data_IF_686738784829
#
_entry.id   IF_686738784829
#
_cell.length_a   1.000
_cell.length_b   1.000
_cell.length_c   1.000
_cell.angle_alpha   90.00
_cell.angle_beta   90.00
_cell.angle_gamma   90.00
#
_symmetry.space_group_name_H-M   'P 1'
#
loop_
_entity.id
_entity.type
_entity.pdbx_description
1 polymer ?
#
# COMPACT_ATOMS: atom_id res chain seq x y z
N UNK A 1 15.93 -14.09 9.34
CA UNK A 1 15.27 -13.88 8.49
C UNK A 1 14.42 -12.37 8.28
N UNK A 2 14.91 -11.72 7.08
CA UNK A 2 15.02 -10.42 7.31
C UNK A 2 13.45 -10.34 6.49
N UNK A 3 12.34 -10.39 7.58
CA UNK A 3 11.02 -10.38 6.33
C UNK A 3 11.11 -8.89 6.77
N UNK A 4 11.48 -8.04 5.88
CA UNK A 4 11.02 -6.39 5.49
C UNK A 4 9.25 -6.33 5.38
N UNK A 5 8.93 -5.06 6.12
CA UNK A 5 7.84 -4.49 6.54
C UNK A 5 6.93 -4.84 5.07
N UNK A 6 6.09 -5.78 4.77
CA UNK A 6 5.28 -5.78 3.65
C UNK A 6 4.38 -4.36 3.14
N UNK A 7 4.07 -4.27 2.13
CA UNK A 7 2.97 -2.76 1.71
C UNK A 7 2.29 -2.94 2.57
N UNK A 8 1.24 -1.86 2.66
CA UNK A 8 0.06 -2.10 2.88
C UNK A 8 -1.42 -2.79 2.02
N UNK A 9 -1.79 -3.89 2.83
CA UNK A 9 -2.54 -4.20 1.24
C UNK A 9 -3.94 -3.62 1.23
N UNK A 10 -4.85 -3.26 0.27
CA UNK A 10 -5.92 -2.77 0.13
C UNK A 10 -7.02 -3.89 0.83
N UNK A 11 -8.05 -2.94 1.39
CA UNK A 11 -9.59 -3.68 1.63
C UNK A 11 -9.61 -5.34 0.46
N UNK A 12 -9.89 -5.07 -0.46
CA UNK A 12 -10.14 -6.29 -1.61
C UNK A 12 -9.00 -7.09 -1.56
N UNK A 13 -7.74 -6.90 -1.59
CA UNK A 13 -6.77 -7.63 -1.06
C UNK A 13 -6.21 -8.58 -0.35
N UNK A 14 -6.45 -7.95 0.79
CA UNK A 14 -6.73 -8.96 2.02
C UNK A 14 -7.61 -9.88 1.79
N UNK A 15 -8.84 -9.27 1.15
CA UNK A 15 -9.93 -10.80 1.30
C UNK A 15 -9.54 -11.50 0.76
N UNK A 16 -9.20 -11.25 -0.20
CA UNK A 16 -8.46 -12.12 -1.39
C UNK A 16 -7.23 -13.15 -0.59
N UNK A 17 -6.45 -12.44 0.39
CA UNK A 17 -5.65 -13.42 1.36
C UNK A 17 -6.43 -14.25 2.00
N UNK A 18 -7.38 -13.63 2.60
CA UNK A 18 -8.86 -14.28 3.60
C UNK A 18 -9.13 -15.97 3.19
N UNK A 19 -9.79 -15.47 2.01
CA UNK A 19 -10.17 -16.78 1.00
C UNK A 19 -9.13 -17.80 1.21
N UNK A 20 -7.58 -17.65 0.84
CA UNK A 20 -6.91 -18.55 1.15
C UNK A 20 -6.42 -19.23 2.40
N UNK A 21 -7.36 -18.58 3.60
CA UNK A 21 -7.60 -19.51 4.84
C UNK A 21 -8.32 -20.20 5.57
N UNK A 22 -7.82 -21.15 6.29
CA UNK A 22 -8.69 -22.05 6.88
C UNK A 22 -9.31 -20.96 8.01
N UNK A 23 -10.70 -20.87 8.22
CA UNK A 23 -11.35 -20.69 8.97
C UNK A 23 -12.52 -21.28 9.96
N UNK A 24 -12.33 -21.40 12.08
CA UNK A 24 -13.39 -22.09 12.34
C UNK A 24 -14.75 -21.99 12.13
N UNK A 25 -15.32 -20.89 11.76
CA UNK A 25 -16.60 -20.87 11.89
C UNK A 25 -16.88 -20.31 9.87
N UNK A 26 -16.07 -20.95 8.71
CA UNK A 26 -15.71 -20.85 7.72
C UNK A 26 -16.44 -19.37 7.52
N UNK A 27 -17.52 -19.13 6.65
CA UNK A 27 -17.68 -17.97 6.17
C UNK A 27 -18.17 -16.61 7.30
N UNK A 28 -18.64 -16.42 8.73
CA UNK A 28 -18.90 -15.42 9.34
C UNK A 28 -17.59 -14.82 10.14
N UNK A 29 -16.79 -15.62 10.13
CA UNK A 29 -15.12 -15.48 10.93
C UNK A 29 -15.04 -14.73 9.84
N UNK A 30 -14.62 -15.15 8.67
CA UNK A 30 -13.63 -14.30 7.60
C UNK A 30 -14.86 -12.61 7.04
N UNK A 31 -15.37 -12.99 7.37
CA UNK A 31 -16.56 -11.54 6.72
C UNK A 31 -16.29 -10.56 8.28
N UNK A 32 -16.49 -11.35 9.22
CA UNK A 32 -16.02 -10.48 10.42
C UNK A 32 -14.53 -10.10 10.25
N UNK A 33 -13.82 -10.75 9.81
CA UNK A 33 -12.24 -10.49 9.65
C UNK A 33 -11.93 -9.42 8.94
N UNK A 34 -12.74 -9.89 7.62
CA UNK A 34 -12.39 -8.85 6.50
C UNK A 34 -12.76 -7.38 6.89
N UNK A 35 -14.51 -7.37 7.39
CA UNK A 35 -15.00 -6.25 7.75
C UNK A 35 -13.97 -5.49 8.63
N UNK A 36 -13.86 -5.95 9.85
CA UNK A 36 -12.77 -5.36 10.94
C UNK A 36 -11.27 -4.56 9.82
N UNK A 37 -10.99 -5.39 9.22
CA UNK A 37 -9.52 -5.01 8.43
C UNK A 37 -10.07 -3.76 7.53
N UNK A 38 -11.24 -3.97 6.69
CA UNK A 38 -11.27 -2.63 6.17
C UNK A 38 -11.82 -1.46 6.98
N UNK A 39 -12.10 -1.84 7.68
CA UNK A 39 -12.97 -0.52 8.63
C UNK A 39 -11.27 0.09 9.45
N UNK A 40 -10.39 -0.16 9.92
CA UNK A 40 -9.15 0.10 10.42
C UNK A 40 -8.22 0.60 9.29
N UNK A 41 -8.08 0.19 7.87
CA UNK A 41 -7.55 0.44 7.01
C UNK A 41 -8.02 1.83 6.55
N UNK A 42 -9.29 1.87 6.47
CA UNK A 42 -9.59 3.02 5.50
C UNK A 42 -9.80 4.53 6.60
N UNK A 43 -9.87 4.05 8.22
CA UNK A 43 -9.41 5.15 8.86
C UNK A 43 -8.29 5.67 8.61
N UNK A 44 -7.26 4.54 9.27
CA UNK A 44 -5.71 4.76 9.60
C UNK A 44 -5.33 5.15 8.32
N UNK A 45 -5.18 4.40 6.67
CA UNK A 45 -5.02 5.20 5.32
C UNK A 45 -5.40 7.32 4.76
N UNK A 46 -6.65 7.26 5.41
CA UNK A 46 -7.05 8.04 4.83
C UNK A 46 -7.06 9.63 5.97
N UNK A 47 -6.30 9.22 7.22
CA UNK A 47 -6.13 10.11 7.92
C UNK A 47 -4.59 10.35 7.98
N UNK A 48 -3.57 9.40 7.02
CA UNK A 48 -2.12 9.42 7.55
C UNK A 48 -1.91 10.68 6.29
N UNK A 49 -1.21 11.63 7.25
CA UNK A 49 -0.47 12.54 6.45
C UNK A 49 0.89 12.25 5.71
N UNK A 50 1.58 11.27 6.29
CA UNK A 50 2.82 10.88 5.88
C UNK A 50 2.94 9.83 5.90
N UNK A 51 3.50 8.97 5.40
CA UNK A 51 4.18 7.69 5.05
C UNK A 51 5.21 7.42 4.72
N UNK A 52 6.12 6.50 5.77
CA UNK A 52 7.44 6.25 5.56
C UNK A 52 8.35 4.74 5.36
N UNK A 53 8.42 4.88 3.99
CA UNK A 53 8.73 3.04 3.74
C UNK A 53 10.18 3.37 3.16
N UNK A 54 11.32 4.07 3.74
CA UNK A 54 12.77 4.17 2.93
C UNK A 54 13.45 2.84 3.63
N UNK A 55 13.81 1.92 2.69
CA UNK A 55 14.99 1.10 3.17
C UNK A 55 14.78 -0.03 3.09
N UNK A 56 13.36 -0.56 2.64
CA UNK A 56 12.11 -1.74 2.98
C UNK A 56 13.02 -3.00 1.81
N UNK A 57 13.44 -2.59 1.05
CA UNK A 57 14.35 -3.26 -0.39
C UNK A 57 12.71 -3.51 -1.19
N UNK A 58 12.23 -2.84 -1.09
CA UNK A 58 11.08 -2.73 -1.76
C UNK A 58 11.17 -2.95 -3.50
N UNK A 59 10.35 -3.48 -3.79
CA UNK A 59 10.83 -3.45 -6.04
C UNK A 59 9.46 -2.94 -7.03
N UNK A 60 9.25 -3.38 -7.46
CA UNK A 60 7.97 -2.61 -8.31
C UNK A 60 6.66 -3.55 -8.07
N UNK A 61 6.78 -4.71 -7.76
CA UNK A 61 5.59 -5.43 -7.20
C UNK A 61 5.33 -4.74 -6.20
N UNK A 62 5.87 -4.06 -4.91
CA UNK A 62 5.13 -3.85 -3.45
C UNK A 62 4.91 -2.57 -3.84
N UNK A 63 5.80 -1.48 -4.49
CA UNK A 63 5.14 -0.36 -5.51
C UNK A 63 3.74 -0.73 -5.17
N UNK A 64 3.18 -1.55 -6.72
CA UNK A 64 2.00 -1.76 -7.33
C UNK A 64 1.10 -1.82 -6.37
N UNK A 65 1.10 -2.61 -5.28
CA UNK A 65 0.22 -2.97 -3.96
C UNK A 65 0.59 -1.48 -2.94
N UNK A 66 1.27 -0.97 -2.98
CA UNK A 66 1.16 0.31 -1.85
C UNK A 66 -0.03 1.11 -3.24
N UNK A 67 0.09 1.28 -4.62
CA UNK A 67 -0.23 2.07 -5.50
C UNK A 67 -1.93 2.10 -5.11
N UNK A 68 -2.28 0.74 -5.16
CA UNK A 68 -3.70 0.31 -4.63
C UNK A 68 -4.25 1.13 -3.73
N UNK A 69 -3.13 0.59 -2.19
CA UNK A 69 -3.55 1.15 -0.95
C UNK A 69 -3.44 2.76 -0.98
N UNK A 70 -3.28 3.54 -1.64
CA UNK A 70 -2.66 4.66 -1.56
C UNK A 70 -4.63 5.41 -2.08
N UNK A 71 -5.30 4.63 -2.75
CA UNK A 71 -6.78 5.16 -3.09
C UNK A 71 -7.76 5.93 -2.00
N UNK A 72 -7.20 5.45 -0.65
CA UNK A 72 -8.28 6.16 0.19
C UNK A 72 -7.11 6.96 1.27
N UNK A 73 -6.23 6.96 0.77
CA UNK A 73 -5.23 8.16 1.26
C UNK A 73 -5.47 9.62 1.18
N UNK A 74 -6.44 9.83 1.66
CA UNK A 74 -6.74 11.52 1.15
C UNK A 74 -6.34 12.49 1.73
N UNK A 75 -5.62 12.13 2.97
CA UNK A 75 -4.39 13.25 3.54
C UNK A 75 -3.28 13.10 3.34
N UNK A 76 -2.54 12.16 2.47
CA UNK A 76 -1.50 12.26 2.21
C UNK A 76 -0.43 13.19 1.84
N UNK A 77 0.34 13.74 2.39
CA UNK A 77 1.10 14.69 1.74
C UNK A 77 2.85 14.34 1.19
N UNK A 78 3.19 13.50 2.36
CA UNK A 78 4.27 13.09 1.78
C UNK A 78 4.47 11.57 1.61
N UNK A 79 5.38 11.14 0.87
CA UNK A 79 5.34 9.47 0.39
C UNK A 79 6.94 9.29 0.20
N UNK A 80 7.22 8.58 1.30
CA UNK A 80 9.06 8.28 1.38
C UNK A 80 9.22 6.99 1.16
N UNK A 81 9.87 7.40 -0.08
CA UNK A 81 9.92 5.42 -0.32
C UNK A 81 11.38 5.50 -0.96
N UNK A 82 12.66 6.41 -0.64
CA UNK A 82 14.22 6.40 -0.56
C UNK A 82 14.69 4.95 -0.37
N UNK A 83 15.97 4.60 -1.30
CA UNK A 83 16.34 3.82 -0.60
C UNK A 83 16.08 1.96 -0.84
N UNK A 84 15.02 1.84 -1.79
CA UNK A 84 14.23 0.86 -2.11
C UNK A 84 14.88 0.45 -3.43
N UNK A 85 14.51 -0.44 -4.38
CA UNK A 85 14.68 -1.36 -5.51
C UNK A 85 13.42 -1.05 -6.62
N UNK A 86 13.04 -0.16 -6.66
CA UNK A 86 11.81 0.33 -7.37
C UNK A 86 12.66 0.85 -8.71
N UNK A 87 12.48 0.39 -9.99
CA UNK A 87 12.29 0.35 -11.27
C UNK A 87 11.77 0.92 -11.95
N UNK A 88 11.85 1.52 -13.11
CA UNK A 88 10.52 1.93 -14.18
C UNK A 88 9.58 2.27 -14.24
N UNK A 89 8.98 0.33 -14.17
CA UNK A 89 7.65 0.09 -14.04
C UNK A 89 7.03 -0.08 -12.50
N UNK A 90 7.67 0.47 -11.94
CA UNK A 90 7.05 0.63 -10.39
C UNK A 90 7.03 1.98 -10.27
N UNK A 91 7.68 2.96 -10.96
CA UNK A 91 7.11 4.40 -10.84
C UNK A 91 6.21 4.91 -11.71
N UNK A 92 6.21 3.96 -12.79
CA UNK A 92 5.19 4.20 -13.65
C UNK A 92 3.63 3.96 -13.47
N UNK A 93 3.48 2.85 -12.58
CA UNK A 93 2.22 2.36 -11.85
C UNK A 93 1.79 3.54 -10.70
N UNK A 94 3.14 3.99 -9.96
CA UNK A 94 2.80 5.24 -8.89
C UNK A 94 2.26 6.01 -9.81
N UNK A 95 3.05 6.27 -10.84
CA UNK A 95 2.35 7.71 -11.38
C UNK A 95 0.86 7.38 -12.08
N UNK A 96 0.85 6.24 -12.66
CA UNK A 96 -0.83 6.10 -13.03
C UNK A 96 -1.38 5.78 -12.15
N UNK A 97 -1.51 5.77 -10.84
CA UNK A 97 -2.46 5.80 -9.67
C UNK A 97 -2.55 7.42 -9.61
N UNK A 98 -1.86 7.81 -9.03
CA UNK A 98 -2.11 9.30 -8.63
C UNK A 98 -2.31 10.19 -10.06
N UNK A 99 -1.62 9.56 -11.36
CA UNK A 99 -2.86 10.43 -12.60
C UNK A 99 -4.49 10.25 -11.97
N UNK A 100 -4.75 9.21 -11.98
CA UNK A 100 -6.16 8.58 -11.79
C UNK A 100 -7.00 9.40 -10.67
N UNK A 101 -5.76 10.04 -10.01
CA UNK A 101 -6.65 10.87 -8.79
C UNK A 101 -6.68 10.29 -7.26
N UNK A 102 -5.45 9.30 -7.25
CA UNK A 102 -5.54 8.88 -6.10
C UNK A 102 -4.50 10.01 -4.95
N UNK A 103 -4.48 9.69 -3.75
CA UNK A 103 -4.12 10.52 -3.02
C UNK A 103 -4.14 11.89 -3.39
N UNK A 104 -5.12 12.43 -3.56
CA UNK A 104 -5.07 14.18 -4.08
C UNK A 104 -4.42 14.94 -3.04
N UNK A 105 -4.02 14.57 -2.06
CA UNK A 105 -2.96 15.85 -1.24
C UNK A 105 -1.70 15.68 -0.99
N UNK A 106 -1.32 14.55 -1.81
CA UNK A 106 0.05 14.28 -2.32
C UNK A 106 1.02 15.66 -2.89
N UNK A 107 2.20 16.24 -1.71
CA UNK A 107 2.55 17.36 -2.13
C UNK A 107 3.98 16.77 -2.51
N UNK A 108 4.73 15.43 -1.95
CA UNK A 108 6.11 15.28 -2.24
C UNK A 108 6.14 13.86 -2.26
N UNK A 109 6.79 13.50 -3.38
CA UNK A 109 7.23 11.66 -3.30
C UNK A 109 8.64 12.39 -3.12
N UNK A 110 9.58 10.78 -1.93
CA UNK A 110 11.21 10.78 -2.28
C UNK A 110 10.93 9.69 -3.21
N UNK A 111 12.17 9.39 -3.64
CA UNK A 111 12.54 8.18 -4.72
C UNK A 111 14.04 8.06 -4.50
N UNK A 112 14.62 8.82 -3.75
CA UNK A 112 16.12 9.21 -3.91
C UNK A 112 17.23 7.27 -3.67
N UNK A 113 17.80 7.50 -4.48
CA UNK A 113 18.30 5.70 -4.09
C UNK A 113 17.67 4.52 -4.39
N UNK A 114 16.70 4.67 -5.93
CA UNK A 114 16.19 3.91 -6.19
C UNK A 114 16.42 3.66 -7.71
N UNK A 115 16.44 2.47 -8.29
CA UNK A 115 17.07 2.20 -9.85
C UNK A 115 15.88 2.73 -10.86
N UNK A 116 15.75 3.63 -10.53
CA UNK A 116 14.48 4.52 -11.81
C UNK A 116 15.63 5.31 -12.66
N UNK A 117 15.45 5.27 -13.93
CA UNK A 117 16.14 5.71 -14.72
C UNK A 117 15.29 7.65 -15.16
#
# INVERSE_FOLDING_TARGET
CKAGRRPPLSPAAFTELLETKSFTSKKADLDTVAGLYAAAFERQMSEAVQLFYRGLGWGNAEVRVLAQALRVAQALELLNLDGNAIGDAGAAALASALHEGTAPALKTIKLKGNPVA
#
